data_IF_074249371830
#
_entry.id   IF_074249371830
#
_cell.length_a   1.000
_cell.length_b   1.000
_cell.length_c   1.000
_cell.angle_alpha   90.00
_cell.angle_beta   90.00
_cell.angle_gamma   90.00
#
_symmetry.space_group_name_H-M   'P 1'
#
loop_
_entity.id
_entity.type
_entity.pdbx_description
1 polymer ?
#
# COMPACT_ATOMS: atom_id res chain seq x y z
N UNK A 1 -53.98 -52.67 11.68
CA UNK A 1 -53.07 -53.00 11.51
C UNK A 1 -52.15 -52.87 9.90
N UNK A 2 -50.70 -52.38 10.27
CA UNK A 2 -49.80 -52.28 9.25
C UNK A 2 -49.97 -50.67 8.29
N UNK A 3 -49.61 -49.75 9.17
CA UNK A 3 -47.76 -49.49 8.53
C UNK A 3 -47.63 -49.20 7.27
N UNK A 4 -47.07 -48.41 6.85
CA UNK A 4 -45.95 -48.48 5.69
C UNK A 4 -45.51 -47.10 5.76
N UNK A 5 -43.77 -47.71 5.52
CA UNK A 5 -42.95 -46.22 5.66
C UNK A 5 -42.83 -45.18 4.71
N UNK A 6 -42.84 -44.30 5.39
CA UNK A 6 -42.35 -43.14 4.22
C UNK A 6 -40.82 -42.95 4.08
N UNK A 7 -40.58 -43.15 2.83
CA UNK A 7 -39.13 -43.51 2.34
C UNK A 7 -38.37 -42.35 1.36
N UNK A 8 -37.63 -41.28 2.52
CA UNK A 8 -37.35 -40.20 2.27
C UNK A 8 -36.25 -40.28 1.04
N UNK A 9 -36.58 -39.36 0.68
CA UNK A 9 -35.95 -39.04 -0.85
C UNK A 9 -34.65 -38.03 -0.32
N UNK A 10 -33.40 -38.55 -0.35
CA UNK A 10 -32.39 -37.96 -0.19
C UNK A 10 -31.79 -37.76 -1.52
N UNK A 11 -31.70 -36.19 -2.09
CA UNK A 11 -31.63 -35.92 -3.42
C UNK A 11 -29.59 -36.01 -3.06
N UNK A 12 -29.23 -36.93 -3.93
CA UNK A 12 -27.82 -36.76 -3.72
C UNK A 12 -26.98 -35.86 -4.48
N UNK A 13 -27.13 -34.81 -3.85
CA UNK A 13 -26.48 -33.73 -4.75
C UNK A 13 -24.91 -33.89 -4.81
N UNK A 14 -24.39 -34.55 -6.31
CA UNK A 14 -23.14 -34.26 -6.59
C UNK A 14 -22.99 -33.13 -6.11
N UNK A 15 -22.37 -33.04 -5.47
CA UNK A 15 -21.09 -31.36 -5.64
C UNK A 15 -20.21 -32.15 -6.25
N UNK A 16 -19.70 -31.90 -7.22
CA UNK A 16 -18.70 -31.78 -8.31
C UNK A 16 -18.21 -30.97 -7.70
N UNK A 17 -17.44 -31.15 -6.69
CA UNK A 17 -15.96 -30.11 -6.08
C UNK A 17 -15.51 -29.66 -7.37
N UNK A 18 -15.75 -28.76 -8.48
CA UNK A 18 -14.92 -28.27 -9.24
C UNK A 18 -13.80 -27.91 -8.54
N UNK A 19 -12.68 -28.39 -8.23
CA UNK A 19 -11.42 -27.73 -7.90
C UNK A 19 -10.58 -27.13 -8.67
N UNK A 20 -10.88 -25.65 -8.32
CA UNK A 20 -9.96 -24.49 -9.17
C UNK A 20 -9.21 -25.49 -8.51
N UNK A 21 -8.14 -25.58 -9.64
CA UNK A 21 -6.73 -26.15 -9.53
C UNK A 21 -5.80 -25.03 -9.27
N UNK A 22 -5.60 -24.83 -8.25
CA UNK A 22 -4.58 -24.07 -8.08
C UNK A 22 -3.23 -24.15 -8.47
N UNK A 23 -2.65 -23.57 -9.23
CA UNK A 23 -1.47 -24.12 -9.58
C UNK A 23 -0.49 -23.80 -8.87
N UNK A 24 0.29 -25.20 -8.87
CA UNK A 24 1.39 -25.50 -7.83
C UNK A 24 3.00 -25.01 -8.57
N UNK A 25 2.87 -23.83 -7.94
CA UNK A 25 4.01 -22.78 -7.89
C UNK A 25 5.78 -23.53 -7.37
N UNK A 26 6.46 -23.44 -7.85
CA UNK A 26 8.25 -24.12 -7.56
C UNK A 26 8.54 -22.70 -7.16
N UNK A 27 9.01 -22.90 -5.75
CA UNK A 27 9.46 -21.56 -4.98
C UNK A 27 9.39 -20.36 -4.89
N UNK A 28 8.30 -19.94 -5.54
CA UNK A 28 6.99 -18.82 -5.39
C UNK A 28 6.73 -18.40 -7.07
N UNK A 29 7.82 -18.36 -8.03
CA UNK A 29 7.60 -17.56 -9.21
C UNK A 29 7.23 -18.08 -10.70
N UNK A 30 7.60 -19.64 -10.71
CA UNK A 30 7.37 -20.14 -11.99
C UNK A 30 6.30 -21.36 -11.45
N UNK A 31 5.97 -21.95 -12.46
CA UNK A 31 5.32 -23.14 -12.03
C UNK A 31 4.93 -24.32 -14.05
N UNK A 32 4.73 -25.02 -13.52
CA UNK A 32 4.63 -25.99 -14.36
C UNK A 32 3.10 -26.09 -14.87
N UNK A 33 2.56 -26.67 -16.15
CA UNK A 33 1.28 -26.89 -16.50
C UNK A 33 0.27 -25.56 -15.97
N UNK A 34 1.00 -24.17 -16.49
CA UNK A 34 0.28 -23.11 -16.36
C UNK A 34 0.58 -22.00 -17.17
N UNK A 35 -0.50 -20.80 -17.02
CA UNK A 35 -0.61 -20.12 -18.13
C UNK A 35 -1.25 -18.84 -17.88
N UNK A 36 -1.32 -17.64 -18.32
CA UNK A 36 -2.06 -16.29 -18.20
C UNK A 36 -2.52 -16.35 -19.49
N UNK A 37 -3.66 -15.40 -19.20
CA UNK A 37 -4.52 -15.25 -20.34
C UNK A 37 -3.45 -13.88 -21.00
N UNK A 38 -3.58 -13.80 -22.24
CA UNK A 38 -3.24 -12.77 -23.09
C UNK A 38 -2.07 -11.91 -22.80
N UNK A 39 -1.87 -10.82 -23.03
CA UNK A 39 -0.79 -9.53 -22.69
C UNK A 39 0.54 -9.84 -23.75
N UNK A 40 0.35 -10.24 -24.82
CA UNK A 40 1.98 -11.03 -25.42
C UNK A 40 2.62 -9.54 -25.80
N UNK A 41 3.62 -9.24 -25.18
CA UNK A 41 4.77 -8.33 -25.34
C UNK A 41 5.43 -8.50 -26.15
N UNK A 42 6.04 -9.55 -26.75
CA UNK A 42 6.98 -10.36 -27.82
C UNK A 42 7.20 -11.64 -27.83
N UNK A 43 7.86 -12.65 -28.45
CA UNK A 43 7.88 -13.84 -28.46
C UNK A 43 9.42 -14.14 -28.70
N UNK A 44 10.01 -15.02 -28.16
CA UNK A 44 11.03 -15.65 -28.66
C UNK A 44 11.36 -16.95 -28.46
N UNK A 45 12.18 -18.12 -29.72
CA UNK A 45 12.50 -18.99 -29.92
C UNK A 45 13.54 -19.41 -28.61
N UNK A 46 13.44 -19.94 -27.69
CA UNK A 46 14.13 -20.57 -26.46
C UNK A 46 13.63 -21.55 -26.25
N UNK A 47 14.47 -21.97 -24.84
CA UNK A 47 14.61 -23.30 -23.71
C UNK A 47 13.35 -22.75 -23.14
N UNK A 48 12.38 -23.66 -21.88
CA UNK A 48 12.19 -23.03 -21.02
C UNK A 48 12.24 -22.88 -19.75
N UNK A 49 13.43 -23.35 -19.83
CA UNK A 49 14.50 -23.11 -18.55
C UNK A 49 15.01 -21.60 -18.69
N UNK A 50 15.07 -20.74 -19.75
CA UNK A 50 15.73 -19.69 -19.83
C UNK A 50 14.60 -18.79 -19.90
N UNK A 51 13.23 -18.63 -20.15
CA UNK A 51 11.99 -17.83 -20.55
C UNK A 51 12.13 -17.06 -19.42
N UNK A 52 12.08 -17.51 -18.07
CA UNK A 52 12.39 -16.67 -16.87
C UNK A 52 13.55 -15.43 -16.94
N UNK A 53 14.77 -15.65 -17.23
CA UNK A 53 15.62 -14.70 -17.48
C UNK A 53 15.48 -14.02 -18.76
N UNK A 54 14.52 -14.43 -19.88
CA UNK A 54 14.84 -13.69 -21.06
C UNK A 54 13.50 -12.71 -20.88
N UNK A 55 12.53 -12.98 -19.79
CA UNK A 55 11.47 -11.95 -19.49
C UNK A 55 12.09 -10.84 -18.75
N UNK A 56 12.96 -11.39 -17.87
CA UNK A 56 13.62 -10.50 -17.12
C UNK A 56 14.81 -8.80 -17.57
N UNK A 57 15.13 -9.77 -18.90
CA UNK A 57 15.99 -9.15 -19.62
C UNK A 57 14.87 -8.33 -20.84
N UNK A 58 13.43 -8.53 -20.92
CA UNK A 58 12.89 -7.90 -21.77
C UNK A 58 12.23 -6.29 -21.45
N UNK A 59 12.42 -5.06 -21.39
CA UNK A 59 11.62 -4.26 -20.93
C UNK A 59 9.75 -4.28 -21.16
N UNK A 60 9.48 -4.04 -19.90
CA UNK A 60 7.95 -4.26 -19.88
C UNK A 60 7.51 -5.51 -19.39
N UNK A 61 8.28 -6.68 -19.78
CA UNK A 61 8.19 -7.61 -19.19
C UNK A 61 7.88 -8.29 -17.88
N UNK A 62 6.43 -8.43 -17.39
CA UNK A 62 5.85 -8.62 -15.97
C UNK A 62 5.83 -10.27 -15.60
N UNK A 63 5.25 -10.89 -16.92
CA UNK A 63 5.45 -12.22 -16.92
C UNK A 63 5.53 -13.03 -17.86
N UNK A 64 5.66 -14.31 -18.22
CA UNK A 64 5.95 -15.25 -19.33
C UNK A 64 5.64 -16.62 -19.77
N UNK A 65 4.98 -16.50 -20.25
CA UNK A 65 4.70 -18.60 -21.05
C UNK A 65 5.43 -19.12 -21.69
N UNK A 66 5.74 -20.49 -21.89
CA UNK A 66 6.52 -20.81 -22.39
C UNK A 66 5.51 -21.95 -23.24
N UNK A 67 5.35 -22.32 -24.33
CA UNK A 67 4.54 -23.53 -25.36
C UNK A 67 6.07 -24.15 -25.67
N UNK A 68 5.25 -25.15 -26.24
CA UNK A 68 5.81 -26.22 -27.46
C UNK A 68 5.62 -25.37 -28.76
N UNK A 69 4.95 -24.56 -28.79
CA UNK A 69 4.85 -24.00 -30.17
C UNK A 69 6.14 -24.16 -30.92
N UNK A 70 6.51 -25.05 -32.38
CA UNK A 70 8.12 -23.70 -33.24
C UNK A 70 9.33 -24.92 -32.48
N UNK A 71 8.74 -26.33 -31.49
CA UNK A 71 9.80 -26.21 -31.12
C UNK A 71 10.78 -25.85 -29.55
N UNK A 72 9.40 -25.27 -28.85
CA UNK A 72 9.83 -24.29 -27.67
C UNK A 72 9.76 -22.67 -28.17
N UNK A 73 8.69 -22.00 -27.49
CA UNK A 73 8.68 -20.53 -28.07
C UNK A 73 7.85 -20.09 -26.53
N UNK A 74 8.92 -19.45 -25.69
CA UNK A 74 8.55 -17.76 -24.84
C UNK A 74 8.12 -16.96 -25.02
N UNK A 75 6.80 -16.64 -24.76
CA UNK A 75 6.06 -15.55 -24.83
C UNK A 75 6.12 -14.77 -23.65
N UNK A 76 7.04 -13.37 -24.06
CA UNK A 76 7.16 -12.46 -22.92
C UNK A 76 5.61 -11.59 -22.98
N UNK A 77 5.15 -11.38 -22.11
CA UNK A 77 3.72 -10.54 -21.23
C UNK A 77 3.87 -9.25 -20.16
N UNK A 78 3.45 -8.56 -20.94
CA UNK A 78 3.20 -6.95 -19.76
C UNK A 78 1.56 -7.02 -18.89
N UNK A 79 1.43 -6.37 -18.09
CA UNK A 79 0.53 -6.07 -17.25
C UNK A 79 0.81 -6.27 -15.48
N UNK A 80 -0.04 -6.13 -14.77
CA UNK A 80 -0.23 -6.34 -12.83
C UNK A 80 -1.14 -7.70 -13.21
N UNK A 81 -0.29 -8.69 -12.86
CA UNK A 81 -0.48 -9.90 -12.89
C UNK A 81 0.08 -10.41 -11.14
N UNK A 82 -1.01 -10.85 -11.01
CA UNK A 82 -0.73 -12.19 -9.84
C UNK A 82 -0.79 -13.38 -9.77
N UNK A 83 0.19 -14.52 -8.59
CA UNK A 83 -0.38 -16.02 -8.82
C UNK A 83 -1.96 -16.05 -8.98
N UNK A 84 -2.94 -15.50 -8.53
CA UNK A 84 -4.20 -15.92 -8.90
C UNK A 84 -4.84 -15.69 -10.13
N UNK A 85 -4.34 -14.91 -11.05
CA UNK A 85 -4.38 -14.89 -12.27
C UNK A 85 -3.99 -15.85 -13.29
N UNK A 86 -3.00 -16.62 -12.68
CA UNK A 86 -2.54 -18.09 -13.72
C UNK A 86 -3.72 -19.31 -13.40
N UNK A 87 -3.64 -19.65 -13.94
CA UNK A 87 -4.90 -20.92 -14.53
C UNK A 87 -3.81 -22.15 -14.86
N UNK A 88 -4.25 -23.18 -14.21
CA UNK A 88 -3.66 -24.76 -15.11
C UNK A 88 -4.04 -25.30 -16.26
N UNK A 89 -3.25 -25.38 -17.50
CA UNK A 89 -3.56 -26.04 -18.09
C UNK A 89 -3.37 -27.78 -18.70
N UNK A 90 -3.94 -28.33 -19.40
CA UNK A 90 -4.12 -29.74 -19.55
C UNK A 90 -2.40 -30.07 -20.50
N UNK A 91 -1.44 -29.38 -20.89
CA UNK A 91 -0.33 -29.12 -21.22
C UNK A 91 0.58 -29.38 -20.32
N UNK A 92 1.12 -30.63 -20.15
CA UNK A 92 2.86 -30.51 -19.16
C UNK A 92 3.66 -30.11 -19.67
N UNK A 93 4.20 -29.74 -20.85
CA UNK A 93 5.37 -29.24 -21.61
C UNK A 93 4.81 -27.54 -21.11
N UNK A 94 4.05 -26.85 -20.74
CA UNK A 94 3.99 -25.42 -20.24
C UNK A 94 4.14 -25.15 -19.44
N UNK A 95 4.89 -24.02 -19.59
CA UNK A 95 5.82 -23.04 -18.35
C UNK A 95 5.00 -22.09 -18.23
N UNK A 96 4.92 -21.80 -17.07
CA UNK A 96 4.89 -19.54 -16.67
C UNK A 96 5.14 -19.39 -15.62
N UNK A 97 5.45 -18.07 -15.70
CA UNK A 97 6.11 -17.57 -14.13
C UNK A 97 5.44 -15.87 -14.69
N UNK A 98 5.72 -15.41 -13.65
CA UNK A 98 5.73 -13.93 -13.38
C UNK A 98 7.46 -13.59 -12.79
N UNK A 99 7.61 -11.84 -13.23
CA UNK A 99 8.64 -11.76 -12.52
C UNK A 99 8.10 -10.57 -11.45
N UNK A 100 9.02 -10.96 -10.25
CA UNK A 100 8.97 -10.31 -9.07
C UNK A 100 9.43 -8.85 -9.45
N UNK A 101 8.93 -8.31 -9.87
CA UNK A 101 9.18 -6.58 -10.72
C UNK A 101 10.84 -6.13 -9.75
N UNK A 102 11.99 -6.12 -10.95
CA UNK A 102 13.20 -5.84 -10.34
C UNK A 102 13.02 -4.12 -11.16
N UNK A 103 12.06 -3.62 -10.45
CA UNK A 103 12.62 -1.83 -10.51
C UNK A 103 13.15 -1.43 -9.48
N UNK A 104 14.37 -1.82 -9.36
CA UNK A 104 15.80 -1.12 -8.72
C UNK A 104 15.55 -0.88 -7.13
N UNK A 105 15.31 -2.24 -6.12
CA UNK A 105 15.77 -2.63 -5.36
C UNK A 105 14.35 -2.29 -4.12
N UNK A 106 13.73 -3.47 -4.00
CA UNK A 106 12.79 -3.03 -3.20
C UNK A 106 11.95 -5.04 -3.40
N UNK A 107 12.19 -6.14 -2.55
CA UNK A 107 11.86 -7.26 -2.46
C UNK A 107 9.85 -7.52 -2.59
N UNK A 108 9.23 -7.99 -3.77
CA UNK A 108 8.26 -7.80 -4.15
C UNK A 108 7.67 -9.24 -2.80
N UNK A 109 8.13 -9.56 -1.99
CA UNK A 109 8.03 -10.09 -0.88
C UNK A 109 7.85 -9.10 0.10
N UNK A 110 6.85 -9.30 0.96
CA UNK A 110 6.05 -8.64 1.66
C UNK A 110 7.88 -8.30 3.16
N UNK A 111 8.18 -6.84 3.25
CA UNK A 111 9.11 -6.43 3.87
C UNK A 111 8.46 -6.50 5.68
N UNK A 112 9.39 -7.04 6.30
CA UNK A 112 9.40 -5.90 7.79
C UNK A 112 9.50 -4.61 8.16
N UNK A 113 8.76 -4.04 8.15
CA UNK A 113 9.37 -2.49 8.95
C UNK A 113 8.51 -2.68 10.31
N UNK A 114 8.88 -1.38 10.61
CA UNK A 114 8.29 -0.51 11.96
C UNK A 114 7.63 0.73 11.68
N UNK A 115 6.75 0.77 12.78
CA UNK A 115 6.06 2.13 12.51
C UNK A 115 5.88 2.80 13.82
N UNK A 116 5.50 4.13 13.94
CA UNK A 116 5.70 5.63 14.61
C UNK A 116 4.18 6.29 13.74
N UNK A 117 3.95 7.24 14.75
CA UNK A 117 2.90 8.30 14.85
C UNK A 117 3.63 9.95 15.10
N UNK A 118 2.53 10.69 14.04
CA UNK A 118 3.24 11.85 14.10
C UNK A 118 2.00 12.55 13.23
N UNK A 119 1.55 13.95 13.85
CA UNK A 119 1.15 15.33 12.84
C UNK A 119 1.65 16.47 13.07
N UNK A 120 2.72 17.07 12.08
CA UNK A 120 3.53 17.99 13.17
C UNK A 120 3.18 19.42 12.05
N UNK A 121 1.53 18.93 10.76
CA UNK A 121 0.61 20.13 10.27
C UNK A 121 2.05 20.39 9.45
N UNK A 122 3.01 20.36 8.79
CA UNK A 122 3.88 20.76 8.03
C UNK A 122 3.62 20.35 6.59
N UNK A 123 4.10 21.38 5.96
CA UNK A 123 3.84 21.10 4.12
C UNK A 123 4.48 19.50 3.99
N UNK A 124 3.77 18.29 3.35
CA UNK A 124 4.44 17.41 3.46
C UNK A 124 5.10 17.58 1.91
N UNK A 125 6.55 16.70 1.97
CA UNK A 125 7.48 16.91 1.41
C UNK A 125 7.18 16.54 0.17
N UNK A 126 6.18 15.34 -0.16
CA UNK A 126 5.60 14.91 -1.48
C UNK A 126 4.90 16.28 -2.28
N UNK A 127 4.41 16.96 -1.12
CA UNK A 127 3.81 18.14 -1.95
C UNK A 127 4.69 18.96 -3.23
N UNK A 128 5.70 19.04 -2.75
CA UNK A 128 7.30 19.57 -3.76
C UNK A 128 7.13 19.29 -5.24
N UNK A 129 6.81 19.80 -6.00
CA UNK A 129 7.43 19.43 -7.50
C UNK A 129 8.89 18.80 -7.78
N UNK A 130 8.83 18.14 -9.08
CA UNK A 130 10.40 17.10 -8.75
C UNK A 130 10.09 16.07 -8.16
N UNK A 131 9.49 15.55 -6.94
CA UNK A 131 10.33 14.52 -6.35
C UNK A 131 9.84 13.16 -6.89
N UNK A 132 8.76 13.01 -7.36
CA UNK A 132 8.33 11.75 -7.88
C UNK A 132 7.66 12.28 -9.11
N UNK A 133 7.68 11.22 -10.52
CA UNK A 133 6.69 10.87 -11.43
C UNK A 133 5.34 10.75 -10.93
N UNK A 134 5.15 11.41 -11.42
CA UNK A 134 3.27 11.75 -10.83
C UNK A 134 2.39 12.97 -11.16
N UNK A 135 0.98 12.90 -11.53
CA UNK A 135 0.00 13.74 -12.02
C UNK A 135 -0.07 15.05 -11.63
N UNK A 136 -0.03 15.07 -9.98
CA UNK A 136 0.62 16.43 -9.58
C UNK A 136 1.10 16.04 -8.55
N UNK A 137 1.99 16.86 -7.66
CA UNK A 137 2.27 16.86 -6.04
C UNK A 137 1.04 16.52 -5.28
N UNK A 138 0.72 16.28 -4.10
CA UNK A 138 0.26 15.94 -2.89
C UNK A 138 -0.05 17.36 -2.89
N UNK A 139 -1.44 17.35 -2.84
CA UNK A 139 -2.01 19.16 -2.17
C UNK A 139 -1.55 19.26 -0.60
N UNK A 140 -1.42 20.44 -0.79
CA UNK A 140 -1.30 21.30 0.71
C UNK A 140 -2.05 22.55 0.83
N UNK A 141 -2.66 22.77 1.77
CA UNK A 141 -3.28 23.14 2.32
C UNK A 141 -2.49 24.49 3.20
N UNK A 142 -3.94 25.88 2.66
CA UNK A 142 -3.68 26.72 3.57
C UNK A 142 -4.08 26.86 5.06
N UNK A 143 -3.83 27.62 5.47
CA UNK A 143 -3.88 27.82 7.47
C UNK A 143 -5.90 26.71 8.01
N UNK A 144 -6.46 27.16 6.92
CA UNK A 144 -7.92 26.50 7.24
C UNK A 144 -7.75 25.09 7.16
N UNK A 145 -6.75 24.33 6.26
CA UNK A 145 -6.81 22.97 5.88
C UNK A 145 -7.89 22.58 4.97
N UNK A 146 -8.19 23.80 4.48
CA UNK A 146 -9.47 23.18 2.97
C UNK A 146 -8.93 23.57 1.80
N UNK A 147 -8.47 24.76 1.99
CA UNK A 147 -7.97 25.49 0.52
C UNK A 147 -6.56 25.13 -0.13
N UNK A 148 -6.51 24.32 -0.89
CA UNK A 148 -5.52 23.96 -1.94
C UNK A 148 -4.60 25.08 -2.26
N UNK A 149 -3.16 24.78 -1.69
CA UNK A 149 -2.39 25.92 -2.23
C UNK A 149 -1.90 25.79 -3.42
N UNK A 150 -0.94 26.73 -3.96
CA UNK A 150 -0.22 26.44 -5.27
C UNK A 150 0.98 25.59 -4.04
N UNK A 151 1.77 24.41 -5.31
CA UNK A 151 3.15 23.73 -5.08
C UNK A 151 4.39 24.07 -4.87
N UNK A 152 4.31 25.84 -5.11
CA UNK A 152 5.38 26.11 -4.34
C UNK A 152 5.27 27.31 -3.53
N UNK A 153 3.95 27.21 -2.67
CA UNK A 153 3.96 28.12 -1.65
C UNK A 153 4.91 27.50 -0.36
N UNK A 154 6.04 28.16 0.64
CA UNK A 154 6.56 27.56 1.65
C UNK A 154 5.80 26.86 2.58
N UNK A 155 5.90 26.45 2.77
CA UNK A 155 5.94 25.42 4.19
C UNK A 155 5.59 26.16 5.27
N UNK A 156 4.27 26.29 6.49
CA UNK A 156 4.30 26.65 7.83
C UNK A 156 5.37 26.44 8.83
N UNK A 157 5.85 25.39 8.67
CA UNK A 157 7.10 24.82 9.28
C UNK A 157 8.15 25.71 9.45
N UNK A 158 8.24 26.36 7.93
CA UNK A 158 9.37 27.04 7.59
C UNK A 158 8.92 28.46 7.80
N UNK A 159 8.32 28.88 8.27
CA UNK A 159 7.00 30.52 8.27
C UNK A 159 6.36 30.98 7.01
N UNK A 160 5.74 29.61 6.17
CA UNK A 160 5.13 29.92 5.06
C UNK A 160 3.44 29.75 5.71
N UNK A 161 2.74 29.99 4.45
CA UNK A 161 0.78 29.68 4.59
C UNK A 161 0.77 28.04 4.35
N UNK A 162 1.70 27.40 3.96
CA UNK A 162 1.27 25.94 3.57
C UNK A 162 1.54 24.74 4.72
N UNK A 163 -0.03 23.86 4.86
CA UNK A 163 0.20 22.82 5.83
C UNK A 163 -0.62 21.63 5.29
N UNK A 164 -0.45 20.77 5.80
CA UNK A 164 -1.18 19.66 5.51
C UNK A 164 -2.58 19.51 5.73
N UNK A 165 -3.67 18.72 4.72
CA UNK A 165 -4.88 19.17 4.36
C UNK A 165 -5.56 18.17 5.48
N UNK A 166 -6.67 18.81 6.00
CA UNK A 166 -7.43 18.26 7.09
C UNK A 166 -8.10 16.89 6.67
N UNK A 167 -8.69 16.66 4.99
CA UNK A 167 -8.80 15.50 4.87
C UNK A 167 -7.31 13.65 4.28
N UNK A 168 -6.00 14.67 4.94
CA UNK A 168 -5.18 13.59 5.24
C UNK A 168 -5.15 13.02 6.59
N UNK A 169 -6.43 12.47 6.71
CA UNK A 169 -5.81 12.02 8.10
C UNK A 169 -6.56 10.35 7.94
N UNK A 170 -5.95 9.80 8.86
CA UNK A 170 -6.38 8.32 8.53
C UNK A 170 -8.32 8.26 9.33
N UNK A 171 -8.39 6.67 8.11
CA UNK A 171 -10.07 6.40 8.33
C UNK A 171 -10.68 5.05 8.08
N UNK A 172 -11.31 4.13 8.29
CA UNK A 172 -11.58 2.94 8.01
C UNK A 172 -12.51 3.09 6.60
N UNK A 173 -12.12 2.31 6.14
CA UNK A 173 -13.12 1.93 4.45
C UNK A 173 -14.05 0.98 4.76
N UNK A 174 -14.91 0.51 3.40
CA UNK A 174 -15.27 -1.26 3.49
C UNK A 174 -14.55 -2.05 4.20
N UNK A 175 -15.00 -3.43 4.55
CA UNK A 175 -14.21 -4.49 5.27
C UNK A 175 -13.55 -4.46 6.35
N UNK A 176 -13.55 -3.30 7.04
CA UNK A 176 -13.11 -2.56 8.34
C UNK A 176 -11.14 -2.72 7.89
N UNK A 177 -11.05 -2.26 6.74
CA UNK A 177 -9.60 -2.04 6.07
C UNK A 177 -9.06 -0.66 6.54
N UNK A 178 -8.12 -0.36 7.43
CA UNK A 178 -7.73 1.26 7.85
C UNK A 178 -7.08 1.84 6.21
N UNK A 179 -7.42 3.18 6.15
CA UNK A 179 -6.58 3.85 5.16
C UNK A 179 -5.84 5.10 5.83
N UNK A 180 -4.78 5.77 5.38
CA UNK A 180 -4.14 7.28 5.35
C UNK A 180 -2.75 7.09 4.90
N UNK A 181 -2.22 7.67 5.39
CA UNK A 181 -1.15 8.41 4.71
C UNK A 181 0.29 8.54 6.25
N UNK A 182 1.61 8.56 5.48
CA UNK A 182 2.64 8.42 6.11
C UNK A 182 3.47 9.05 5.72
N UNK A 183 4.58 9.46 6.47
CA UNK A 183 5.79 9.93 5.83
C UNK A 183 6.93 8.33 6.03
N UNK A 184 7.70 8.10 4.62
CA UNK A 184 8.64 6.80 4.78
C UNK A 184 10.04 7.10 4.78
N UNK A 185 10.74 5.90 5.40
CA UNK A 185 11.70 5.35 4.85
C UNK A 185 12.38 4.45 4.42
N UNK A 186 12.55 3.88 3.31
CA UNK A 186 12.61 2.26 2.67
C UNK A 186 14.15 2.21 1.84
N UNK A 187 15.19 1.51 2.59
CA UNK A 187 16.84 1.61 2.26
C UNK A 187 16.48 0.93 0.52
N UNK A 188 17.46 1.35 -0.58
CA UNK A 188 17.07 0.90 -1.90
C UNK A 188 16.69 1.96 -2.65
N UNK A 189 15.75 2.73 -1.95
CA UNK A 189 14.66 3.76 -2.64
C UNK A 189 15.17 5.18 -2.13
N UNK A 190 14.19 6.00 -3.02
CA UNK A 190 14.19 7.31 -2.22
C UNK A 190 12.85 8.30 -2.69
N UNK A 191 13.22 9.66 -2.22
CA UNK A 191 11.60 10.25 -2.61
C UNK A 191 10.86 10.00 -4.18
N UNK A 192 11.57 9.59 -5.54
CA UNK A 192 11.26 9.71 -6.46
C UNK A 192 10.65 7.74 -6.77
N UNK A 193 10.72 7.33 -5.96
CA UNK A 193 10.47 5.49 -5.54
C UNK A 193 9.33 5.76 -4.84
N UNK A 194 9.23 6.37 -4.20
CA UNK A 194 7.94 6.29 -2.65
C UNK A 194 6.91 7.53 -2.60
N UNK A 195 7.48 8.44 -3.38
CA UNK A 195 6.35 9.35 -3.22
C UNK A 195 5.19 9.54 -3.95
N UNK A 196 3.70 9.40 -3.32
CA UNK A 196 2.86 8.83 -3.91
C UNK A 196 2.61 7.63 -4.00
N UNK A 197 3.37 6.17 -3.71
CA UNK A 197 3.52 5.52 -3.68
C UNK A 197 2.12 4.53 -2.81
N UNK A 198 2.21 3.79 -2.93
CA UNK A 198 0.86 3.20 -1.56
C UNK A 198 1.02 1.58 -1.18
N UNK A 199 1.36 1.52 0.01
CA UNK A 199 1.84 0.13 0.84
C UNK A 199 0.66 -0.16 1.49
N UNK A 200 0.18 -1.73 1.02
CA UNK A 200 -0.17 -2.26 2.11
C UNK A 200 0.50 -2.56 3.51
N UNK A 201 0.26 -2.13 4.29
CA UNK A 201 0.97 -2.54 6.32
C UNK A 201 -0.54 -3.43 6.39
N UNK A 202 0.42 -4.99 7.00
CA UNK A 202 -0.28 -5.89 7.71
C UNK A 202 0.65 -5.61 9.04
N UNK A 203 0.29 -5.27 10.42
CA UNK A 203 0.33 -4.96 11.45
C UNK A 203 1.25 -6.61 12.20
N UNK A 204 2.00 -6.71 12.89
CA UNK A 204 2.77 -8.02 13.08
C UNK A 204 2.82 -7.82 14.91
N UNK A 205 2.54 -7.52 15.51
CA UNK A 205 2.48 -6.74 17.01
C UNK A 205 1.83 -5.85 17.87
N UNK A 206 1.45 -5.68 18.66
CA UNK A 206 0.22 -4.90 19.17
C UNK A 206 -0.87 -5.19 19.28
N UNK A 207 -2.07 -4.34 20.19
CA UNK A 207 -3.55 -4.89 20.01
C UNK A 207 -3.90 -4.68 18.46
N UNK A 208 -3.26 -4.20 17.30
CA UNK A 208 -4.09 -4.41 16.25
C UNK A 208 -3.09 -5.72 15.25
N UNK A 209 -2.89 -5.98 16.01
CA UNK A 209 -1.71 -7.76 14.70
C UNK A 209 -2.75 -8.34 14.09
N UNK A 210 -2.16 -8.39 13.06
CA UNK A 210 -3.35 -9.14 11.95
C UNK A 210 -3.99 -7.84 11.24
N UNK A 211 -4.02 -6.65 11.81
CA UNK A 211 -4.80 -5.87 11.12
C UNK A 211 -4.43 -5.11 9.53
N UNK A 212 -5.11 -4.76 8.87
CA UNK A 212 -4.68 -4.14 7.49
C UNK A 212 -4.91 -2.34 7.11
N UNK A 213 -3.71 -2.15 6.85
CA UNK A 213 -4.14 -0.51 6.63
C UNK A 213 -3.36 -0.41 5.51
N UNK A 214 -4.08 0.51 4.14
CA UNK A 214 -3.47 0.87 3.38
C UNK A 214 -3.04 2.48 3.11
N UNK A 215 -1.35 2.87 2.96
CA UNK A 215 -0.82 4.04 2.86
C UNK A 215 -0.47 4.73 1.87
N UNK A 216 -0.77 5.90 1.71
CA UNK A 216 -0.21 6.51 0.70
C UNK A 216 1.68 7.41 1.11
N UNK A 217 1.86 6.77 0.82
CA UNK A 217 3.35 7.99 1.05
C UNK A 217 3.35 9.43 0.63
N UNK A 218 3.31 10.02 1.57
CA UNK A 218 3.67 11.76 1.25
C UNK A 218 4.50 12.59 1.83
N UNK A 219 5.05 12.11 2.60
CA UNK A 219 6.37 12.63 3.47
C UNK A 219 7.19 11.61 3.22
N UNK A 220 8.61 12.22 3.38
CA UNK A 220 9.93 11.32 4.03
C UNK A 220 10.25 11.73 5.61
N UNK A 221 10.91 10.73 6.18
CA UNK A 221 10.97 10.71 7.29
C UNK A 221 12.47 10.66 7.70
N UNK A 222 12.82 11.45 7.48
CA UNK A 222 14.52 11.51 7.11
C UNK A 222 15.28 10.98 8.07
N UNK A 223 14.59 11.00 9.51
CA UNK A 223 15.09 10.54 10.79
C UNK A 223 15.07 9.14 11.03
N UNK A 224 14.50 8.85 10.30
CA UNK A 224 13.35 6.99 10.31
C UNK A 224 14.73 6.00 10.40
N UNK A 225 14.69 5.50 10.71
CA UNK A 225 15.63 3.93 10.37
C UNK A 225 14.70 3.36 9.22
N UNK A 226 15.79 2.42 9.16
CA UNK A 226 14.83 1.24 7.65
C UNK A 226 13.91 0.62 7.85
N UNK A 227 13.10 0.86 6.75
CA UNK A 227 11.52 0.28 6.44
C UNK A 227 10.82 0.73 7.66
N UNK A 228 10.57 2.26 7.78
CA UNK A 228 10.23 3.29 8.42
C UNK A 228 8.93 3.76 8.06
N UNK A 229 7.29 3.53 8.84
CA UNK A 229 6.45 4.47 8.26
C UNK A 229 5.65 5.32 9.33
N UNK A 230 6.08 6.17 9.47
CA UNK A 230 5.37 7.61 10.30
C UNK A 230 4.18 7.73 10.30
N UNK A 231 3.13 6.97 10.65
CA UNK A 231 1.62 7.28 10.31
C UNK A 231 1.85 8.79 10.34
N UNK A 232 0.75 9.30 9.98
CA UNK A 232 -0.12 10.32 9.66
C UNK A 232 -1.58 10.48 10.63
N UNK A 233 -1.36 10.96 12.07
CA UNK A 233 -1.92 10.75 13.37
C UNK A 233 -2.32 11.77 13.77
N UNK A 234 -3.54 12.44 13.55
CA UNK A 234 -3.25 13.81 13.98
C UNK A 234 -3.72 13.87 15.89
N UNK A 235 -3.04 14.57 16.76
CA UNK A 235 -2.61 14.17 18.20
C UNK A 235 -1.70 12.84 18.33
N UNK A 236 -0.73 12.39 17.25
CA UNK A 236 0.27 11.78 17.31
C UNK A 236 1.75 11.98 18.04
N UNK A 237 1.86 13.05 18.13
CA UNK A 237 2.79 13.99 18.25
C UNK A 237 3.20 14.93 17.38
N UNK A 238 4.24 15.85 17.59
CA UNK A 238 4.48 16.91 16.08
C UNK A 238 6.16 16.37 15.74
N UNK A 239 6.56 15.95 17.08
CA UNK A 239 7.75 15.65 16.75
C UNK A 239 9.13 16.78 16.46
N UNK A 240 9.88 16.77 15.49
CA UNK A 240 11.02 17.54 15.15
C UNK A 240 10.20 19.06 14.87
N UNK A 241 9.58 19.30 13.85
CA UNK A 241 8.66 20.30 13.69
C UNK A 241 7.69 20.27 14.47
N UNK A 242 7.11 22.14 14.68
CA UNK A 242 5.86 22.20 14.99
C UNK A 242 5.09 23.40 13.41
N UNK A 243 4.29 23.29 12.64
CA UNK A 243 4.01 23.84 11.85
C UNK A 243 2.44 23.72 12.81
N UNK A 244 1.69 22.95 13.54
CA UNK A 244 0.88 23.05 14.72
C UNK A 244 0.40 24.29 15.08
N UNK A 245 1.40 24.92 15.78
CA UNK A 245 1.59 26.13 16.53
C UNK A 245 0.81 27.15 15.55
N UNK A 246 1.69 27.08 14.31
CA UNK A 246 1.18 28.07 13.89
C UNK A 246 0.03 28.17 12.92
N UNK A 247 -0.33 26.89 12.60
CA UNK A 247 -1.94 26.74 12.17
C UNK A 247 -2.98 26.75 12.92
N UNK A 248 -2.72 26.20 14.33
CA UNK A 248 -3.72 25.89 14.84
C UNK A 248 -3.73 26.33 16.68
N UNK A 249 -2.59 27.46 16.78
CA UNK A 249 -2.31 27.61 17.74
C UNK A 249 -2.18 26.87 18.80
N UNK A 250 -1.19 25.18 18.31
CA UNK A 250 -1.12 24.94 19.54
C UNK A 250 -0.17 24.92 20.47
N UNK A 251 -0.29 24.01 21.35
CA UNK A 251 1.15 24.46 22.58
C UNK A 251 2.08 23.90 21.64
N UNK A 252 3.33 24.69 22.33
CA UNK A 252 4.45 24.81 22.33
C UNK A 252 5.22 23.27 21.74
N UNK A 253 4.71 22.22 22.40
CA UNK A 253 5.02 20.83 22.15
C UNK A 253 3.67 20.38 21.27
N UNK A 254 3.04 20.83 20.86
CA UNK A 254 1.51 20.03 20.05
C UNK A 254 0.72 19.51 21.02
N UNK A 255 -0.13 19.21 20.93
CA UNK A 255 -1.25 18.40 21.38
C UNK A 255 -1.01 16.96 21.94
N UNK A 256 -0.64 17.36 23.70
CA UNK A 256 0.20 16.52 24.32
C UNK A 256 1.22 16.54 24.34
N UNK A 257 2.25 14.85 24.28
CA UNK A 257 3.97 14.66 24.57
C UNK A 257 4.31 15.27 22.99
N UNK A 258 5.62 15.84 22.90
CA UNK A 258 6.25 16.26 21.53
C UNK A 258 6.53 14.97 20.67
N UNK A 259 6.81 13.85 21.70
CA UNK A 259 6.39 12.61 20.45
C UNK A 259 5.78 11.59 21.17
N UNK A 260 4.99 11.09 20.58
CA UNK A 260 3.76 10.18 21.40
C UNK A 260 1.79 11.14 21.46
N UNK A 261 2.16 12.17 21.39
CA UNK A 261 1.28 13.43 21.41
C UNK A 261 0.34 13.03 22.64
N UNK A 262 -1.25 12.60 22.38
CA UNK A 262 -2.27 12.85 23.13
C UNK A 262 -2.07 11.74 23.98
N UNK A 263 -2.47 11.37 24.97
CA UNK A 263 -2.17 10.05 26.04
C UNK A 263 -4.23 9.24 26.05
N UNK A 264 -4.95 9.86 25.57
CA UNK A 264 -6.41 9.29 25.87
C UNK A 264 -7.00 9.89 24.44
N UNK A 265 -8.39 9.28 24.73
CA UNK A 265 -9.62 9.91 23.35
C UNK A 265 -9.94 10.82 23.76
N UNK A 266 -10.18 11.17 24.90
CA UNK A 266 -10.50 12.83 25.35
C UNK A 266 -9.69 13.51 25.15
N UNK A 267 -8.26 13.01 25.09
CA UNK A 267 -7.51 14.70 24.79
C UNK A 267 -7.48 14.77 23.01
N UNK A 268 -8.43 13.96 22.46
CA UNK A 268 -9.07 14.15 21.19
C UNK A 268 -9.33 16.06 21.07
N UNK A 269 -10.11 15.87 22.19
CA UNK A 269 -10.81 17.27 22.40
C UNK A 269 -10.12 18.44 22.25
N UNK A 270 -9.02 18.59 22.58
CA UNK A 270 -7.94 19.83 22.73
C UNK A 270 -7.88 19.71 21.20
N UNK A 271 -8.54 19.02 20.22
CA UNK A 271 -7.48 19.09 18.56
C UNK A 271 -8.76 20.00 18.01
N UNK A 272 -8.42 20.86 17.02
CA UNK A 272 -9.42 21.23 15.73
C UNK A 272 -10.39 20.43 15.78
N UNK A 273 -11.86 20.56 14.99
CA UNK A 273 -13.14 19.54 14.98
C UNK A 273 -12.64 19.00 13.61
N UNK A 274 -12.23 20.05 12.73
CA UNK A 274 -11.82 19.67 11.22
C UNK A 274 -10.54 18.29 11.54
N UNK A 275 -9.60 17.65 12.50
CA UNK A 275 -8.96 16.88 12.48
C UNK A 275 -9.06 15.48 13.48
N UNK A 276 -10.17 15.79 14.43
CA UNK A 276 -10.76 15.34 15.48
C UNK A 276 -11.00 13.87 15.41
N UNK A 277 -11.84 13.64 14.15
CA UNK A 277 -11.89 11.92 13.66
C UNK A 277 -10.17 11.56 13.54
N UNK A 278 -9.82 12.23 13.08
CA UNK A 278 -7.95 11.29 12.96
C UNK A 278 -8.12 11.11 14.25
N UNK A 279 -7.97 11.81 15.11
CA UNK A 279 -7.34 11.33 16.44
C UNK A 279 -8.07 10.26 16.77
N UNK A 280 -9.27 10.45 17.28
CA UNK A 280 -10.07 9.12 17.92
C UNK A 280 -9.89 7.77 17.07
N UNK A 281 -9.85 7.95 15.46
CA UNK A 281 -9.34 6.64 14.85
C UNK A 281 -8.28 5.83 15.68
N UNK A 282 -7.16 6.73 16.02
CA UNK A 282 -5.89 6.27 16.88
C UNK A 282 -6.20 5.04 17.94
N UNK A 283 -7.82 5.67 18.72
CA UNK A 283 -7.63 5.00 19.93
C UNK A 283 -8.83 3.91 19.89
N UNK A 284 -9.74 4.24 18.83
CA UNK A 284 -10.89 3.55 18.26
C UNK A 284 -10.32 1.97 17.65
N UNK A 285 -10.01 2.34 16.09
CA UNK A 285 -9.69 1.24 15.18
C UNK A 285 -8.36 1.06 15.72
N UNK A 286 -6.85 1.78 15.72
CA UNK A 286 -6.26 1.53 15.75
C UNK A 286 -5.40 1.11 17.07
N UNK A 287 -6.59 1.15 17.97
CA UNK A 287 -6.73 0.68 19.47
C UNK A 287 -5.05 1.30 20.57
N UNK A 288 -5.07 2.45 20.27
CA UNK A 288 -4.11 2.97 20.54
C UNK A 288 -2.78 2.52 21.21
N UNK A 289 -2.15 1.57 19.49
CA UNK A 289 -1.25 0.62 19.82
C UNK A 289 0.23 1.69 19.46
N UNK A 290 1.10 1.27 20.44
CA UNK A 290 2.17 1.98 20.52
C UNK A 290 3.49 1.75 19.39
N UNK A 291 3.40 2.06 18.48
CA UNK A 291 4.31 1.86 17.59
C UNK A 291 4.83 0.30 16.83
N UNK A 292 3.38 -0.11 16.40
CA UNK A 292 3.43 -1.82 16.22
C UNK A 292 4.16 -1.93 14.73
N UNK A 293 4.97 -3.18 15.23
CA UNK A 293 5.47 -3.70 13.67
C UNK A 293 4.71 -3.87 12.74
N UNK A 294 5.21 -3.84 11.49
CA UNK A 294 4.42 -4.71 10.61
C UNK A 294 4.97 -5.44 9.66
N UNK A 295 4.88 -5.90 8.48
CA UNK A 295 5.19 -6.19 6.98
C UNK A 295 4.06 -5.53 6.16
N UNK A 296 4.77 -4.90 4.75
CA UNK A 296 4.34 -4.00 4.03
C UNK A 296 5.13 -4.46 2.77
N UNK A 297 3.91 -4.57 1.42
CA UNK A 297 4.47 -4.59 0.19
C UNK A 297 3.71 -3.27 -0.33
N UNK A 298 4.22 -2.82 -1.47
CA UNK A 298 3.25 -2.05 -2.56
C UNK A 298 1.86 -2.59 -3.24
N UNK A 299 1.43 -1.51 -3.33
CA UNK A 299 0.58 -1.84 -4.05
C UNK A 299 -0.47 -0.84 -4.66
N UNK A 300 -1.46 -0.86 -5.98
CA UNK A 300 -2.07 0.23 -6.38
C UNK A 300 -2.67 1.11 -5.28
N UNK A 301 -2.25 2.31 -5.84
CA UNK A 301 -3.09 3.38 -4.91
C UNK A 301 -4.33 3.76 -5.05
N UNK A 302 -5.66 3.22 -4.16
CA UNK A 302 -6.90 2.77 -4.27
C UNK A 302 -7.03 4.60 -4.06
N UNK A 303 -8.46 4.70 -4.85
CA UNK A 303 -8.84 6.54 -5.08
C UNK A 303 -8.97 6.90 -4.01
N UNK A 304 -9.72 5.90 -3.00
CA UNK A 304 -9.82 6.52 -1.45
C UNK A 304 -8.80 7.13 -1.29
N UNK A 305 -7.34 6.98 -1.23
CA UNK A 305 -6.35 7.90 -1.05
C UNK A 305 -5.80 9.28 -1.80
N UNK A 306 -5.84 8.30 -3.55
CA UNK A 306 -5.49 9.79 -4.28
C UNK A 306 -6.67 10.51 -4.44
N UNK A 307 -7.99 10.52 -4.38
CA UNK A 307 -8.56 11.89 -4.33
C UNK A 307 -8.67 12.51 -3.08
N UNK A 308 -7.88 12.69 -1.73
CA UNK A 308 -7.72 13.13 -1.26
C UNK A 308 -6.68 13.84 -1.05
N UNK A 309 -5.41 13.34 -1.76
CA UNK A 309 -3.84 13.52 -2.03
C UNK A 309 -3.93 14.42 -3.02
N UNK A 310 -4.73 14.20 -4.17
CA UNK A 310 -4.44 14.35 -5.32
C UNK A 310 -3.12 14.29 -6.26
N UNK A 311 -2.80 12.86 -5.64
CA UNK A 311 -1.01 12.46 -6.07
C UNK A 311 -1.26 11.21 -6.76
N UNK A 312 -1.14 10.94 -7.81
CA UNK A 312 -0.89 9.09 -8.63
C UNK A 312 0.37 9.22 -9.38
N UNK A 313 0.81 8.06 -9.06
CA UNK A 313 2.04 7.90 -9.89
C UNK A 313 1.73 7.86 -11.41
N UNK A 314 2.76 8.08 -11.90
CA UNK A 314 2.41 8.15 -13.84
C UNK A 314 3.40 6.72 -13.99
N UNK A 315 4.07 5.83 -13.55
CA UNK A 315 5.12 5.00 -13.64
C UNK A 315 5.24 4.00 -12.32
#
# INVERSE_FOLDING_TARGET
MANTQISSLCLAIFLLDLANGAVNWNGNNWAMKCDFNGNNLSNVKISSDKCGGKCAETSGCTHFTWTNYNGGTCWMKSGNVSPNDAFETSDSSMVCGYMETSGGGGGGGSQSGKTTRYWDCCKPSCSWNDKAAVTRPVKSCAKNGIDVLGVNEKSGCDGGPSYTCNNQIPFVGGNNVAYGFAAANIPGSNERGWCCACYELTFTSGPVNGQKMVVQVTNTGGDLGANHFDLQIPGGGVGIFNGCQSQWNAPANGWGDRYGGVSSIEGCNDLPAAIREGCKWRFVWFKNADNPTMTFRPVTCPSELTSKSGCIRTQ
#
